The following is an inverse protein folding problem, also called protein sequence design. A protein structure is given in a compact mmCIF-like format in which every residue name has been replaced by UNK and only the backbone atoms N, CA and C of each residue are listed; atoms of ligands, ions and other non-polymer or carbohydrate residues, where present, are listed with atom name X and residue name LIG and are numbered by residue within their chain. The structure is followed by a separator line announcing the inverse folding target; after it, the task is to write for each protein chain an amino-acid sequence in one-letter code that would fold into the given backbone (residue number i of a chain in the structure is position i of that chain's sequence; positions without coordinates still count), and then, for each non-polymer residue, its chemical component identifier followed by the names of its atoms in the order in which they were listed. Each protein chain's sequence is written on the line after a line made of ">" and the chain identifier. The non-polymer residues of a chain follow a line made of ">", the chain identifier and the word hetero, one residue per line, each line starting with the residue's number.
data_IF_099687300756
#
_entry.id   IF_099687300756
#
_cell.length_a   1.000
_cell.length_b   1.000
_cell.length_c   1.000
_cell.angle_alpha   90.00
_cell.angle_beta   90.00
_cell.angle_gamma   90.00
#
_symmetry.space_group_name_H-M   'P 1'
#
loop_
_entity.id
_entity.type
_entity.pdbx_description
1 polymer ?
#
# COMPACT_ATOMS: atom_id res chain seq x y z
N UNK A 1 -13.48 36.90 2.18
CA UNK A 1 -14.67 35.38 0.73
C UNK A 1 -13.92 35.72 0.26
N UNK A 2 -13.71 34.09 -0.36
CA UNK A 2 -13.74 33.53 -1.78
C UNK A 2 -13.62 31.96 -1.10
N UNK A 3 -14.89 31.22 -1.02
CA UNK A 3 -15.04 29.77 -0.97
C UNK A 3 -15.36 29.55 -2.33
N UNK A 4 -14.22 28.61 -2.61
CA UNK A 4 -14.35 27.42 -3.76
C UNK A 4 -14.42 25.93 -3.33
N UNK A 5 -15.50 25.35 -3.25
CA UNK A 5 -15.58 24.00 -2.88
C UNK A 5 -15.15 22.74 -3.78
N UNK A 6 -14.15 22.67 -3.64
CA UNK A 6 -13.25 21.14 -4.37
C UNK A 6 -14.81 20.08 -4.32
N UNK A 7 -15.12 19.93 -5.32
CA UNK A 7 -15.82 18.93 -5.45
C UNK A 7 -15.06 18.09 -6.62
N UNK A 8 -14.68 17.00 -6.44
CA UNK A 8 -14.40 15.48 -6.94
C UNK A 8 -15.37 14.64 -7.35
N UNK A 9 -15.35 14.34 -8.60
CA UNK A 9 -16.68 13.19 -9.29
C UNK A 9 -15.88 11.79 -9.33
N UNK A 10 -16.07 11.01 -8.73
CA UNK A 10 -15.71 9.69 -9.01
C UNK A 10 -16.29 9.47 -10.52
N UNK A 11 -15.26 9.47 -11.32
CA UNK A 11 -14.98 8.23 -12.79
C UNK A 11 -15.19 6.88 -12.51
N UNK A 12 -16.61 5.71 -12.37
CA UNK A 12 -16.42 4.55 -12.10
C UNK A 12 -15.75 3.59 -12.97
N UNK A 13 -15.40 2.61 -12.72
CA UNK A 13 -14.79 1.49 -13.62
C UNK A 13 -14.35 1.77 -14.49
N UNK A 14 -12.73 0.70 -14.65
CA UNK A 14 -12.65 0.02 -15.60
C UNK A 14 -12.14 -1.08 -15.19
N UNK A 15 -12.41 -2.25 -15.20
CA UNK A 15 -11.48 -3.57 -15.45
C UNK A 15 -10.48 -3.98 -16.13
N UNK A 16 -9.24 -4.02 -16.50
CA UNK A 16 -8.05 -4.04 -16.89
C UNK A 16 -7.21 -2.90 -16.21
N UNK A 17 -5.87 -3.43 -15.24
CA UNK A 17 -5.13 -4.35 -15.86
C UNK A 17 -4.18 -4.82 -14.10
N UNK A 18 -4.38 -6.30 -14.29
CA UNK A 18 -3.74 -6.54 -12.72
C UNK A 18 -1.94 -6.97 -13.07
N UNK A 19 -1.35 -6.20 -14.16
CA UNK A 19 0.05 -6.73 -14.40
C UNK A 19 0.46 -5.37 -14.15
N UNK A 20 0.43 -4.51 -14.24
CA UNK A 20 0.59 -2.54 -14.26
C UNK A 20 1.09 -1.96 -12.80
N UNK A 21 2.07 -2.83 -11.71
CA UNK A 21 2.38 -2.46 -11.05
C UNK A 21 3.67 -0.80 -10.85
N UNK A 22 4.15 -0.50 -12.22
CA UNK A 22 5.05 -0.04 -12.24
C UNK A 22 4.75 1.74 -12.58
N UNK A 23 5.58 2.87 -12.30
CA UNK A 23 5.63 4.02 -12.94
C UNK A 23 5.84 3.94 -14.56
N UNK A 24 5.05 4.68 -15.06
CA UNK A 24 5.22 5.12 -16.61
C UNK A 24 5.73 5.88 -17.23
N UNK A 25 6.54 5.59 -18.11
CA UNK A 25 7.34 6.51 -19.38
C UNK A 25 6.98 6.19 -20.19
N UNK A 26 6.54 7.25 -20.97
CA UNK A 26 5.99 6.78 -22.74
C UNK A 26 5.44 5.18 -22.89
N UNK A 27 5.74 4.48 -23.75
CA UNK A 27 5.59 2.87 -24.15
C UNK A 27 6.45 2.04 -23.12
N UNK A 28 6.74 2.52 -22.61
CA UNK A 28 7.40 1.00 -21.54
C UNK A 28 7.55 1.62 -20.47
N UNK A 29 7.67 0.47 -19.55
CA UNK A 29 6.82 0.32 -17.63
C UNK A 29 8.55 1.13 -17.20
N UNK A 30 8.62 1.93 -16.28
CA UNK A 30 10.02 2.11 -15.62
C UNK A 30 10.81 0.96 -14.82
N UNK A 31 9.89 -0.49 -14.80
CA UNK A 31 10.27 -1.27 -14.66
C UNK A 31 11.34 -2.00 -15.45
N UNK A 32 11.36 -1.79 -16.78
CA UNK A 32 11.78 -1.92 -17.85
C UNK A 32 13.44 -1.48 -18.11
N UNK A 33 13.18 0.22 -17.57
CA UNK A 33 13.78 0.95 -17.10
C UNK A 33 15.49 0.55 -16.35
N UNK A 34 14.62 0.47 -14.86
CA UNK A 34 15.14 -0.16 -13.48
C UNK A 34 15.93 -1.17 -13.94
N UNK A 35 15.46 -2.46 -14.59
CA UNK A 35 15.94 -3.67 -14.59
C UNK A 35 17.01 -3.44 -15.78
N UNK A 36 17.02 -2.68 -16.36
CA UNK A 36 18.30 -2.38 -17.79
C UNK A 36 19.61 -2.96 -17.27
N UNK A 37 20.14 -3.43 -18.24
CA UNK A 37 21.63 -4.18 -18.38
C UNK A 37 21.65 -4.40 -20.07
N UNK A 38 22.60 -3.63 -20.16
CA UNK A 38 22.71 -3.20 -21.77
C UNK A 38 23.80 -4.14 -22.31
N UNK A 39 25.02 -4.61 -20.95
CA UNK A 39 25.82 -4.53 -21.56
C UNK A 39 25.92 -6.33 -20.95
N UNK A 40 25.00 -6.78 -20.02
CA UNK A 40 24.97 -8.21 -19.33
C UNK A 40 26.48 -8.12 -18.51
N UNK A 41 26.56 -7.20 -17.70
CA UNK A 41 27.86 -7.05 -16.76
C UNK A 41 27.16 -7.28 -15.38
N UNK A 42 26.44 -7.41 -15.62
CA UNK A 42 25.49 -7.57 -14.02
C UNK A 42 25.11 -6.49 -13.03
N UNK A 43 25.88 -5.39 -13.32
CA UNK A 43 25.61 -3.75 -13.31
C UNK A 43 24.01 -3.27 -14.08
N UNK A 44 23.44 -2.83 -13.49
CA UNK A 44 21.95 -2.14 -14.20
C UNK A 44 22.52 -0.66 -14.45
N UNK A 45 22.01 -0.10 -15.75
CA UNK A 45 22.38 1.05 -16.35
C UNK A 45 21.84 2.25 -15.48
N UNK A 46 21.11 2.32 -15.12
CA UNK A 46 20.84 3.38 -14.13
C UNK A 46 22.23 3.47 -13.00
N UNK A 47 22.62 2.29 -12.64
CA UNK A 47 23.71 2.43 -11.63
C UNK A 47 25.19 3.09 -11.89
N UNK A 48 25.71 2.54 -13.72
CA UNK A 48 26.51 2.45 -13.90
C UNK A 48 26.28 3.94 -14.65
N UNK A 49 25.23 4.54 -14.71
CA UNK A 49 25.01 6.10 -15.04
C UNK A 49 25.59 7.12 -13.72
N UNK A 50 24.97 5.96 -12.48
CA UNK A 50 25.28 7.18 -11.27
C UNK A 50 26.99 7.21 -10.69
N UNK A 51 27.81 6.38 -11.19
CA UNK A 51 29.14 5.89 -11.11
C UNK A 51 29.91 6.26 -11.95
N UNK A 52 29.09 6.73 -13.25
CA UNK A 52 30.36 7.26 -13.87
C UNK A 52 30.50 6.37 -15.00
N UNK A 53 30.19 4.97 -15.22
CA UNK A 53 30.91 4.00 -16.10
C UNK A 53 29.62 4.23 -17.38
N UNK A 54 30.18 3.19 -18.47
CA UNK A 54 29.43 3.91 -19.67
C UNK A 54 27.99 2.37 -19.65
N UNK A 55 26.87 2.40 -19.60
CA UNK A 55 25.89 1.16 -20.16
C UNK A 55 25.80 0.25 -20.74
N UNK A 56 27.11 0.74 -22.30
CA UNK A 56 27.43 -0.33 -23.47
C UNK A 56 28.21 -0.84 -23.21
N UNK A 57 29.41 -0.98 -22.29
CA UNK A 57 30.43 -1.84 -21.94
C UNK A 57 30.86 -1.89 -20.68
N UNK A 58 31.49 -3.23 -20.85
CA UNK A 58 31.21 -4.37 -19.43
C UNK A 58 32.95 -3.54 -18.73
N UNK A 59 33.93 -2.35 -18.92
CA UNK A 59 34.90 -1.65 -18.94
C UNK A 59 34.67 -0.45 -19.69
N UNK A 60 34.55 0.30 -18.96
CA UNK A 60 34.61 1.89 -19.15
C UNK A 60 35.87 1.94 -19.29
N UNK A 61 36.85 1.93 -18.33
CA UNK A 61 38.38 2.10 -18.11
C UNK A 61 38.91 0.22 -18.62
N UNK A 62 40.03 0.72 -19.49
CA UNK A 62 40.60 -0.63 -19.62
C UNK A 62 41.30 -1.37 -18.46
N UNK A 63 40.45 -2.69 -18.52
CA UNK A 63 41.53 -3.58 -17.39
C UNK A 63 40.86 -3.74 -15.90
N UNK A 64 39.86 -2.91 -15.67
CA UNK A 64 38.83 -2.66 -14.87
C UNK A 64 37.24 -2.90 -15.19
N UNK A 65 36.46 -4.32 -14.85
CA UNK A 65 35.46 -4.42 -15.14
C UNK A 65 34.73 -2.90 -14.27
N UNK A 66 33.45 -2.57 -14.79
CA UNK A 66 32.36 -1.74 -14.56
C UNK A 66 31.90 -1.81 -13.07
N UNK A 67 31.45 -3.19 -13.12
CA UNK A 67 31.12 -3.98 -11.86
C UNK A 67 32.00 -3.64 -10.13
N UNK A 68 33.59 -3.96 -10.86
CA UNK A 68 34.49 -4.32 -9.84
C UNK A 68 34.67 -2.32 -9.26
N UNK A 69 35.10 -1.36 -10.20
CA UNK A 69 35.37 -0.04 -10.42
C UNK A 69 34.43 0.80 -9.37
N UNK A 70 32.67 0.27 -9.35
CA UNK A 70 31.84 0.47 -8.90
C UNK A 70 31.98 0.01 -7.35
N UNK A 71 32.45 -1.47 -7.32
CA UNK A 71 32.48 -2.09 -5.66
C UNK A 71 33.67 -1.27 -4.84
N UNK A 72 34.30 -0.84 -5.45
CA UNK A 72 35.60 -0.23 -4.74
C UNK A 72 35.11 1.01 -4.42
N UNK A 73 33.93 1.93 -5.71
CA UNK A 73 33.81 3.41 -5.09
C UNK A 73 32.95 2.84 -3.78
N UNK A 74 31.80 2.15 -3.83
CA UNK A 74 30.55 1.72 -2.68
C UNK A 74 31.62 1.56 -1.60
N UNK A 75 32.38 0.70 -1.92
CA UNK A 75 33.56 0.54 -0.36
C UNK A 75 34.64 1.71 -0.02
N UNK A 76 34.89 2.79 -0.62
CA UNK A 76 35.67 4.03 -0.20
C UNK A 76 34.88 5.18 0.45
N UNK A 77 33.00 5.03 0.05
CA UNK A 77 32.22 5.52 0.17
C UNK A 77 31.73 5.41 1.48
N UNK A 78 31.81 3.90 2.08
CA UNK A 78 31.12 2.92 2.79
C UNK A 78 29.67 2.55 3.06
N UNK A 79 29.20 2.60 1.88
CA UNK A 79 27.92 1.98 1.46
C UNK A 79 28.20 0.82 0.52
N UNK A 80 28.73 -0.06 1.17
CA UNK A 80 29.14 -1.53 0.87
C UNK A 80 29.23 -2.31 2.13
N UNK A 81 28.25 -3.30 1.74
CA UNK A 81 28.52 -4.87 2.55
C UNK A 81 29.43 -5.13 1.96
N UNK A 82 30.27 -6.17 2.95
CA UNK A 82 30.85 -6.98 2.01
C UNK A 82 30.38 -8.27 1.59
N UNK A 83 29.93 -8.19 0.22
CA UNK A 83 29.85 -9.31 -0.51
C UNK A 83 31.13 -10.05 -0.67
N UNK A 84 31.18 -11.41 -0.29
CA UNK A 84 31.92 -12.37 -1.01
C UNK A 84 30.95 -13.47 -1.73
N UNK A 85 30.83 -13.39 -3.02
CA UNK A 85 30.30 -14.04 -3.78
C UNK A 85 29.25 -15.40 -3.55
N UNK A 86 27.65 -15.33 -3.64
CA UNK A 86 27.18 -16.31 -4.84
C UNK A 86 25.49 -15.78 -4.16
N UNK A 87 25.49 -16.10 -5.67
CA UNK A 87 23.44 -16.51 -6.07
C UNK A 87 22.44 -15.18 -5.29
N UNK A 88 21.78 -15.75 -6.37
CA UNK A 88 20.41 -14.24 -6.30
C UNK A 88 19.72 -14.48 -4.68
N UNK A 89 20.69 -13.73 -4.04
CA UNK A 89 19.52 -12.80 -2.88
C UNK A 89 19.09 -11.79 -3.33
N UNK A 90 17.54 -12.11 -3.52
CA UNK A 90 16.79 -11.20 -3.55
C UNK A 90 16.85 -10.32 -2.26
N UNK A 91 17.18 -9.34 -2.57
CA UNK A 91 17.15 -8.20 -1.10
C UNK A 91 15.89 -8.28 -1.04
N UNK A 92 15.83 -8.24 0.35
CA UNK A 92 14.62 -7.90 0.77
C UNK A 92 14.45 -6.33 1.17
N UNK A 93 13.74 -5.27 0.02
CA UNK A 93 13.70 -4.42 -0.15
C UNK A 93 12.23 -3.97 0.63
N UNK A 94 12.33 -2.57 1.37
CA UNK A 94 11.34 -2.00 1.84
C UNK A 94 10.12 -1.31 0.43
N UNK A 95 9.03 -0.68 0.52
CA UNK A 95 8.29 0.19 -0.67
C UNK A 95 9.14 1.40 -0.64
N UNK A 96 9.52 1.71 0.31
CA UNK A 96 10.44 3.05 0.43
C UNK A 96 11.98 3.04 -0.68
N UNK A 97 12.32 1.67 -0.51
CA UNK A 97 13.73 1.19 -0.93
C UNK A 97 13.67 1.16 -2.59
N UNK A 98 12.51 0.31 -2.86
CA UNK A 98 11.99 0.10 -4.34
C UNK A 98 11.57 1.84 -4.37
N UNK A 99 10.89 2.32 -4.44
CA UNK A 99 10.55 3.68 -4.77
C UNK A 99 11.69 4.08 -5.03
N UNK A 100 13.04 4.62 -3.83
CA UNK A 100 13.95 5.23 -3.92
C UNK A 100 14.53 4.74 -5.04
N UNK A 101 14.69 3.42 -4.96
CA UNK A 101 15.62 3.21 -6.68
C UNK A 101 14.87 3.14 -8.09
N UNK A 102 13.68 3.10 -7.88
CA UNK A 102 12.68 4.10 -9.12
C UNK A 102 13.45 4.83 -9.65
N UNK A 103 12.82 6.02 -8.47
CA UNK A 103 12.48 7.21 -8.54
C UNK A 103 14.60 7.88 -9.13
N UNK A 104 15.18 7.04 -8.58
CA UNK A 104 16.67 7.44 -8.69
C UNK A 104 16.96 7.10 -10.32
N UNK A 105 16.41 5.74 -10.62
CA UNK A 105 16.88 5.06 -12.02
C UNK A 105 16.27 5.94 -12.82
N UNK A 106 14.76 6.48 -12.80
CA UNK A 106 14.31 7.40 -13.78
C UNK A 106 15.18 8.46 -13.77
N UNK A 107 15.02 9.54 -13.17
CA UNK A 107 15.76 10.52 -12.92
C UNK A 107 17.64 10.28 -13.60
N UNK A 108 17.94 9.52 -13.29
CA UNK A 108 19.33 9.08 -13.96
C UNK A 108 19.18 8.56 -15.83
N UNK A 109 18.30 7.85 -15.91
CA UNK A 109 17.84 7.61 -17.58
C UNK A 109 17.78 8.90 -17.70
N UNK A 110 16.50 9.87 -17.32
CA UNK A 110 15.91 10.89 -18.34
C UNK A 110 16.89 12.09 -18.10
N UNK A 111 18.65 12.16 -17.20
CA UNK A 111 19.75 12.95 -17.72
C UNK A 111 20.50 12.58 -18.58
N UNK A 112 20.47 11.49 -19.17
CA UNK A 112 21.59 10.67 -19.98
C UNK A 112 21.02 11.12 -21.26
N UNK A 113 19.40 10.93 -21.46
CA UNK A 113 18.88 11.12 -23.02
C UNK A 113 18.74 12.67 -23.09
N UNK A 114 18.98 13.42 -22.17
CA UNK A 114 18.89 14.99 -22.12
C UNK A 114 17.82 15.11 -22.78
N UNK A 115 16.23 14.45 -22.28
CA UNK A 115 14.67 14.62 -22.14
C UNK A 115 14.04 14.64 -20.89
N UNK A 116 14.57 15.67 -19.87
CA UNK A 116 14.36 16.47 -18.47
C UNK A 116 13.79 18.00 -18.57
N UNK A 117 12.46 18.08 -19.70
CA UNK A 117 11.50 18.81 -19.66
C UNK A 117 10.46 19.00 -18.18
N UNK A 118 9.86 19.97 -18.35
CA UNK A 118 8.79 20.13 -17.22
C UNK A 118 7.56 19.24 -17.38
N UNK A 119 7.22 19.09 -18.52
CA UNK A 119 6.31 18.12 -19.02
C UNK A 119 6.52 16.77 -18.35
N UNK A 120 7.65 16.23 -18.28
CA UNK A 120 8.37 15.03 -17.47
C UNK A 120 8.48 14.72 -16.44
N UNK A 121 8.63 15.76 -15.99
CA UNK A 121 8.97 16.40 -14.19
C UNK A 121 7.54 15.76 -13.48
N UNK A 122 6.28 16.62 -14.74
CA UNK A 122 5.53 16.77 -14.11
C UNK A 122 4.37 15.36 -14.40
N UNK A 123 4.31 14.54 -15.12
CA UNK A 123 4.49 13.00 -15.37
C UNK A 123 4.65 12.52 -14.27
N UNK A 124 5.89 12.03 -13.86
CA UNK A 124 6.50 11.26 -13.00
C UNK A 124 6.59 11.94 -11.38
N UNK A 125 5.39 13.10 -11.40
CA UNK A 125 5.42 13.79 -10.08
C UNK A 125 3.80 12.86 -9.76
N UNK A 126 3.32 13.35 -11.08
CA UNK A 126 1.91 12.42 -11.23
C UNK A 126 1.60 11.05 -10.67
N UNK A 127 2.13 10.07 -11.65
CA UNK A 127 2.85 8.84 -11.56
C UNK A 127 2.92 8.06 -10.18
N UNK A 128 4.04 9.15 -9.67
CA UNK A 128 4.18 9.01 -7.97
C UNK A 128 3.01 9.12 -7.00
N UNK A 129 2.24 9.60 -6.92
CA UNK A 129 1.18 10.61 -6.53
C UNK A 129 0.33 9.46 -6.34
N UNK A 130 -0.10 9.09 -7.44
CA UNK A 130 -1.33 7.73 -8.08
C UNK A 130 -0.73 6.72 -7.45
N UNK A 131 0.93 6.02 -7.65
CA UNK A 131 1.26 5.08 -7.02
C UNK A 131 1.41 4.93 -5.44
N UNK A 132 1.45 6.03 -4.50
CA UNK A 132 0.92 6.47 -3.45
C UNK A 132 -0.21 6.63 -2.85
N UNK A 133 -1.29 6.79 -3.74
CA UNK A 133 -2.65 6.59 -3.17
C UNK A 133 -3.22 5.80 -3.68
N UNK A 134 -3.31 4.59 -4.31
CA UNK A 134 -3.29 3.65 -4.56
C UNK A 134 -2.96 2.52 -4.60
N UNK A 135 -2.85 2.01 -3.59
CA UNK A 135 -2.45 0.44 -2.45
C UNK A 135 -3.16 -0.48 -2.49
N UNK A 136 -3.51 -1.77 -3.60
CA UNK A 136 -4.37 -2.27 -3.61
C UNK A 136 -4.21 -2.99 -1.52
N UNK A 137 -5.70 -3.66 -1.16
CA UNK A 137 -5.58 -4.28 -0.01
C UNK A 137 -4.80 -5.28 -0.08
N UNK A 138 -3.85 -5.68 0.89
CA UNK A 138 -3.41 -6.93 0.68
C UNK A 138 -4.03 -8.53 1.10
N UNK A 139 -5.35 -8.77 1.49
CA UNK A 139 -5.92 -9.30 1.88
C UNK A 139 -7.28 -9.05 2.25
N UNK A 140 -8.34 -9.81 0.94
CA UNK A 140 -9.37 -10.15 0.83
C UNK A 140 -10.36 -11.07 0.77
N UNK A 141 -11.09 -11.36 1.75
CA UNK A 141 -11.95 -12.62 1.51
C UNK A 141 -13.12 -12.45 0.54
N UNK A 142 -13.17 -13.86 0.37
CA UNK A 142 -14.21 -14.18 -0.17
C UNK A 142 -15.58 -14.67 -0.22
N UNK A 143 -16.27 -15.19 -1.10
CA UNK A 143 -17.58 -16.22 -0.17
C UNK A 143 -16.98 -17.39 -0.40
N UNK A 144 -15.88 -18.20 -0.68
CA UNK A 144 -15.03 -19.52 -0.25
C UNK A 144 -14.42 -19.06 1.75
N UNK A 145 -14.69 -18.33 1.94
CA UNK A 145 -14.06 -17.82 3.35
C UNK A 145 -14.77 -17.78 3.97
N UNK A 146 -16.24 -17.78 4.07
CA UNK A 146 -17.31 -17.17 4.92
C UNK A 146 -18.43 -18.38 5.05
N UNK A 147 -19.11 -18.60 6.10
CA UNK A 147 -20.81 -20.11 6.27
C UNK A 147 -21.54 -19.31 5.61
N UNK A 148 -22.30 -19.75 4.13
CA UNK A 148 -23.67 -19.19 3.94
C UNK A 148 -24.35 -20.27 4.32
N UNK A 149 -25.34 -19.82 4.58
CA UNK A 149 -26.41 -21.08 5.27
C UNK A 149 -28.02 -20.41 4.70
N UNK A 150 -28.66 -20.98 3.34
CA UNK A 150 -29.59 -21.24 2.86
C UNK A 150 -30.70 -20.35 3.72
N UNK A 151 -30.15 -20.44 4.82
CA UNK A 151 -32.13 -20.25 5.37
C UNK A 151 -31.68 -18.52 6.22
N UNK A 152 -32.77 -18.16 5.05
CA UNK A 152 -32.91 -16.20 5.49
C UNK A 152 -34.20 -16.16 5.94
N UNK A 153 -34.30 -17.34 6.79
CA UNK A 153 -35.87 -16.47 8.28
C UNK A 153 -35.62 -15.46 8.79
N UNK A 154 -36.72 -14.48 9.24
CA UNK A 154 -36.19 -13.79 10.10
C UNK A 154 -35.69 -14.56 11.53
N UNK A 155 -35.93 -15.66 12.33
CA UNK A 155 -35.47 -16.50 13.02
C UNK A 155 -33.55 -15.97 12.48
N UNK A 156 -33.15 -16.93 11.65
CA UNK A 156 -31.85 -16.77 11.42
C UNK A 156 -31.29 -15.67 11.05
N UNK A 157 -32.01 -14.16 10.73
CA UNK A 157 -31.54 -13.43 10.56
C UNK A 157 -31.48 -12.70 12.33
N UNK A 158 -32.25 -12.82 12.85
CA UNK A 158 -32.30 -12.29 14.15
C UNK A 158 -31.19 -12.98 15.11
N UNK A 159 -30.81 -14.46 14.69
CA UNK A 159 -29.42 -15.20 15.42
C UNK A 159 -28.80 -14.59 14.79
N UNK A 160 -28.17 -14.10 13.88
CA UNK A 160 -26.75 -13.53 13.19
C UNK A 160 -26.72 -12.01 13.82
N UNK A 161 -27.47 -11.43 13.42
CA UNK A 161 -27.83 -9.94 14.45
C UNK A 161 -26.79 -10.44 15.94
N UNK A 162 -27.75 -11.01 16.56
CA UNK A 162 -27.62 -11.47 18.24
C UNK A 162 -25.92 -11.84 18.10
N UNK A 163 -25.58 -12.76 17.25
CA UNK A 163 -24.29 -13.13 17.32
C UNK A 163 -23.22 -12.13 16.80
N UNK A 164 -23.51 -11.07 15.51
CA UNK A 164 -22.55 -9.76 15.97
C UNK A 164 -22.18 -9.26 17.21
N UNK A 165 -23.43 -8.79 17.47
CA UNK A 165 -23.86 -7.74 18.60
C UNK A 165 -22.99 -8.24 20.11
N UNK A 166 -22.69 -9.87 20.18
CA UNK A 166 -22.06 -10.78 21.10
C UNK A 166 -20.64 -10.50 20.51
N UNK A 167 -20.15 -10.30 19.33
CA UNK A 167 -19.29 -10.28 19.13
C UNK A 167 -18.26 -8.88 19.62
N UNK A 168 -19.04 -7.87 18.81
CA UNK A 168 -18.63 -6.63 18.89
C UNK A 168 -19.10 -6.25 20.72
N UNK A 169 -19.48 -6.62 21.51
CA UNK A 169 -19.52 -6.39 23.36
C UNK A 169 -18.73 -7.67 23.40
N UNK A 170 -18.06 -8.76 23.19
CA UNK A 170 -16.44 -9.39 23.21
C UNK A 170 -15.38 -8.28 23.43
N UNK A 171 -15.10 -7.75 22.33
CA UNK A 171 -14.17 -7.33 21.67
C UNK A 171 -13.80 -5.89 21.38
N UNK A 172 -14.10 -5.29 22.82
CA UNK A 172 -14.39 -3.60 22.78
C UNK A 172 -13.14 -2.83 21.95
N UNK A 173 -13.71 -1.98 21.09
CA UNK A 173 -12.54 -1.23 20.73
C UNK A 173 -12.20 0.20 20.99
N UNK A 174 -10.46 0.55 21.93
CA UNK A 174 -10.78 1.01 22.71
C UNK A 174 -9.73 2.43 21.93
N UNK A 175 -10.12 3.71 22.37
CA UNK A 175 -9.30 4.72 21.40
C UNK A 175 -9.84 5.81 20.26
N UNK A 176 -9.45 6.44 19.67
CA UNK A 176 -9.99 7.30 18.57
C UNK A 176 -8.69 7.57 17.88
N UNK A 177 -8.70 6.99 16.46
CA UNK A 177 -7.70 6.79 15.67
C UNK A 177 -7.78 8.52 15.56
N UNK A 178 -8.36 9.52 15.00
CA UNK A 178 -7.96 11.17 14.50
C UNK A 178 -7.37 11.39 15.89
N UNK A 179 -7.46 11.34 17.17
CA UNK A 179 -6.98 11.53 18.41
C UNK A 179 -5.77 11.24 18.49
N UNK A 180 -5.57 9.85 17.71
CA UNK A 180 -4.10 9.42 18.06
C UNK A 180 -3.27 10.36 16.93
N UNK A 181 -3.79 10.11 14.91
CA UNK A 181 -3.01 11.03 14.60
C UNK A 181 -2.84 12.30 15.01
N UNK A 182 -3.61 13.15 14.98
CA UNK A 182 -3.10 14.34 15.99
C UNK A 182 -2.25 14.86 16.61
N UNK A 183 -2.16 13.65 17.93
CA UNK A 183 -0.91 13.36 18.26
C UNK A 183 0.35 13.27 17.68
N UNK A 184 -0.17 12.02 16.66
CA UNK A 184 1.41 12.24 15.69
C UNK A 184 2.16 13.61 15.29
N UNK A 185 1.08 14.16 14.93
CA UNK A 185 1.28 15.36 13.74
C UNK A 185 1.58 16.83 14.41
N UNK A 186 1.25 16.98 16.10
CA UNK A 186 1.40 17.53 17.22
C UNK A 186 2.87 18.97 16.55
N UNK A 187 3.29 18.43 16.31
CA UNK A 187 5.09 19.40 15.99
C UNK A 187 5.38 19.13 14.72
N UNK A 188 5.35 19.79 13.51
CA UNK A 188 5.15 19.36 11.92
C UNK A 188 7.03 19.53 11.86
N UNK A 189 7.59 20.03 12.79
CA UNK A 189 9.15 20.08 12.95
C UNK A 189 9.42 18.53 13.51
N UNK A 190 9.21 17.92 14.07
CA UNK A 190 9.52 16.70 15.30
C UNK A 190 7.93 15.81 15.69
N UNK A 191 7.56 14.72 14.39
CA UNK A 191 6.57 14.09 15.20
C UNK A 191 6.38 12.74 15.76
N UNK A 192 5.53 12.64 16.82
CA UNK A 192 5.97 11.67 17.74
C UNK A 192 5.31 10.64 17.16
N UNK A 193 5.83 9.39 16.73
CA UNK A 193 6.11 8.23 16.24
C UNK A 193 5.66 7.45 17.38
N UNK A 194 6.22 7.66 18.40
CA UNK A 194 6.01 6.52 19.90
C UNK A 194 4.37 6.94 19.98
N UNK A 195 3.28 7.61 19.48
CA UNK A 195 1.96 7.80 19.58
C UNK A 195 0.96 6.63 18.62
N UNK A 196 1.69 6.60 17.57
CA UNK A 196 1.23 5.11 16.42
C UNK A 196 0.88 3.70 17.00
N UNK A 197 2.09 3.98 18.58
CA UNK A 197 1.73 2.57 19.08
C UNK A 197 0.37 2.23 19.67
N UNK A 198 -0.27 3.57 20.09
CA UNK A 198 -1.86 3.77 20.83
C UNK A 198 -2.92 3.19 19.62
N UNK A 199 -2.36 2.86 18.08
CA UNK A 199 -3.32 2.31 17.30
C UNK A 199 -3.71 0.66 18.07
N UNK A 200 -2.75 -0.18 18.85
CA UNK A 200 -2.41 -1.43 18.94
C UNK A 200 -3.75 -1.44 19.71
N UNK A 201 -4.39 -0.75 20.49
CA UNK A 201 -5.55 -0.93 21.42
C UNK A 201 -7.00 -1.06 20.09
N UNK A 202 -7.04 -0.60 18.86
CA UNK A 202 -7.73 -0.26 18.01
C UNK A 202 -7.85 -1.41 17.18
N UNK A 203 -6.32 -2.05 16.46
CA UNK A 203 -6.37 -3.07 15.64
C UNK A 203 -6.55 -4.20 16.45
N UNK A 204 -5.98 -4.97 17.28
CA UNK A 204 -6.05 -6.10 17.94
C UNK A 204 -7.61 -6.37 18.30
N UNK A 205 -8.38 -5.65 18.97
CA UNK A 205 -10.12 -5.93 18.85
C UNK A 205 -10.67 -6.40 17.82
N UNK A 206 -10.13 -5.23 16.69
CA UNK A 206 -10.67 -5.09 15.01
C UNK A 206 -9.97 -6.64 14.44
N UNK A 207 -8.86 -7.10 14.93
CA UNK A 207 -8.57 -8.60 14.11
C UNK A 207 -9.35 -9.74 14.59
N UNK A 208 -9.50 -9.69 16.27
CA UNK A 208 -10.74 -10.82 16.81
C UNK A 208 -11.94 -10.62 15.95
N UNK A 209 -12.52 -9.29 15.94
CA UNK A 209 -14.14 -9.26 15.37
C UNK A 209 -13.51 -9.96 13.97
N UNK A 210 -12.82 -9.40 13.25
CA UNK A 210 -12.77 -10.00 11.22
C UNK A 210 -12.53 -11.70 11.67
N UNK A 211 -11.93 -11.99 12.74
CA UNK A 211 -11.73 -13.76 12.83
C UNK A 211 -13.10 -14.40 13.67
N UNK A 212 -13.76 -13.67 13.92
CA UNK A 212 -14.95 -14.38 14.73
C UNK A 212 -16.31 -14.03 13.64
N UNK A 213 -16.70 -12.91 13.07
CA UNK A 213 -16.94 -12.64 12.24
C UNK A 213 -17.27 -13.50 10.51
N UNK A 214 -16.00 -14.22 10.04
CA UNK A 214 -16.10 -14.85 9.23
C UNK A 214 -16.00 -16.06 9.42
N UNK A 215 -16.25 -16.38 10.79
CA UNK A 215 -16.56 -18.00 11.20
C UNK A 215 -17.86 -17.81 11.36
N UNK A 216 -18.83 -16.85 11.17
CA UNK A 216 -20.14 -16.75 12.01
C UNK A 216 -21.16 -17.26 10.59
N UNK A 217 -22.41 -18.12 10.63
CA UNK A 217 -23.29 -18.31 8.91
C UNK A 217 -24.22 -17.35 9.62
N UNK A 218 -23.90 -16.75 8.19
CA UNK A 218 -24.88 -15.50 7.75
C UNK A 218 -25.88 -16.24 6.22
N UNK A 219 -27.04 -16.12 6.70
CA UNK A 219 -27.91 -15.89 5.91
C UNK A 219 -27.67 -15.52 4.22
N UNK A 220 -28.27 -16.10 3.84
CA UNK A 220 -27.59 -15.93 2.31
C UNK A 220 -28.21 -14.99 1.41
N UNK A 221 -28.92 -14.09 1.75
CA UNK A 221 -29.11 -13.06 1.39
C UNK A 221 -28.19 -11.61 1.91
N UNK A 222 -27.80 -11.65 3.34
CA UNK A 222 -27.08 -11.09 3.67
C UNK A 222 -25.13 -10.96 3.35
N UNK A 223 -25.16 -12.51 2.65
CA UNK A 223 -23.74 -12.75 2.36
C UNK A 223 -22.89 -11.61 2.04
N UNK A 224 -23.46 -11.01 0.87
CA UNK A 224 -22.82 -9.77 -0.30
C UNK A 224 -21.89 -8.83 0.89
N UNK A 225 -23.62 -8.31 1.90
CA UNK A 225 -23.24 -7.05 2.83
C UNK A 225 -22.28 -7.88 4.03
N UNK A 226 -22.20 -8.84 3.99
CA UNK A 226 -21.23 -9.62 5.04
C UNK A 226 -20.26 -9.84 4.69
N UNK A 227 -19.50 -9.93 3.66
CA UNK A 227 -18.88 -9.87 3.25
C UNK A 227 -17.70 -8.68 2.54
N UNK A 228 -18.47 -7.90 2.18
CA UNK A 228 -18.22 -6.13 2.01
C UNK A 228 -17.91 -5.72 3.51
N UNK A 229 -18.36 -6.23 4.54
CA UNK A 229 -18.26 -5.27 6.33
C UNK A 229 -16.58 -6.05 6.21
N UNK A 230 -16.60 -7.34 6.00
CA UNK A 230 -15.53 -8.34 6.74
C UNK A 230 -14.31 -7.22 5.83
N UNK A 231 -14.38 -7.58 4.69
CA UNK A 231 -13.17 -6.95 3.83
C UNK A 231 -13.10 -5.18 4.07
N UNK A 232 -13.93 -4.36 4.76
CA UNK A 232 -13.57 -2.61 4.81
C UNK A 232 -13.10 -3.32 6.18
N UNK A 233 -13.43 -4.03 7.17
CA UNK A 233 -12.64 -4.00 8.61
C UNK A 233 -11.12 -4.33 8.69
N UNK A 234 -11.26 -5.47 7.43
CA UNK A 234 -9.69 -5.61 7.03
C UNK A 234 -9.06 -4.88 6.50
N UNK A 235 -9.25 -4.01 5.52
CA UNK A 235 -9.12 -2.71 4.86
C UNK A 235 -8.63 -1.50 6.04
N UNK A 236 -9.38 -1.81 6.72
CA UNK A 236 -9.35 -0.39 7.74
C UNK A 236 -8.04 -1.04 8.54
N UNK A 237 -7.65 -1.96 9.17
CA UNK A 237 -6.83 -2.50 9.93
C UNK A 237 -5.42 -2.61 9.57
N UNK A 238 -5.34 -3.25 8.15
CA UNK A 238 -4.32 -3.38 7.17
C UNK A 238 -4.03 -1.81 6.62
N UNK A 239 -4.33 -0.56 6.90
CA UNK A 239 -4.31 0.73 7.19
C UNK A 239 -3.95 1.02 7.78
N UNK A 240 -4.37 1.09 9.30
CA UNK A 240 -3.55 1.19 10.38
C UNK A 240 -2.41 0.77 11.20
N UNK A 241 -2.42 -0.76 10.50
CA UNK A 241 -1.03 -1.24 10.36
C UNK A 241 0.11 -0.53 9.71
N UNK A 242 -0.33 -0.22 8.30
CA UNK A 242 0.84 0.26 7.68
C UNK A 242 0.96 1.63 7.78
N UNK A 243 0.12 3.09 8.78
CA UNK A 243 0.34 4.01 9.51
C UNK A 243 1.64 3.64 10.43
N UNK A 244 1.80 2.65 11.03
CA UNK A 244 2.44 2.27 12.13
C UNK A 244 3.97 2.09 11.25
N UNK A 245 4.36 2.05 9.94
CA UNK A 245 5.23 2.02 9.32
C UNK A 245 6.43 3.18 9.11
N UNK A 246 6.09 3.92 9.97
CA UNK A 246 6.64 5.36 9.79
C UNK A 246 8.25 5.51 9.64
N UNK A 247 8.56 4.57 10.89
CA UNK A 247 10.36 4.57 10.78
C UNK A 247 11.05 3.57 10.53
N UNK A 248 10.09 2.99 9.32
CA UNK A 248 10.72 1.65 8.97
C UNK A 248 10.48 1.72 7.54
N UNK A 249 9.22 1.84 7.23
CA UNK A 249 8.78 2.15 5.19
C UNK A 249 8.00 3.49 5.55
N UNK A 250 8.30 4.84 5.27
CA UNK A 250 7.86 5.86 5.22
C UNK A 250 6.80 5.92 3.68
N UNK A 251 7.32 4.88 2.73
CA UNK A 251 6.04 5.19 1.84
C UNK A 251 5.22 4.67 1.63
N UNK A 252 4.75 3.40 2.23
CA UNK A 252 3.90 2.66 2.84
C UNK A 252 2.91 3.29 4.34
N UNK A 253 3.76 3.96 4.92
CA UNK A 253 2.88 4.98 6.44
C UNK A 253 2.28 5.85 5.35
N UNK A 254 2.85 7.20 4.44
CA UNK A 254 2.23 8.24 4.13
C UNK A 254 1.55 7.65 2.68
N UNK A 255 1.68 6.03 1.97
CA UNK A 255 0.02 5.78 1.69
C UNK A 255 -1.22 5.54 2.12
N UNK A 256 -0.81 4.73 3.29
CA UNK A 256 -1.66 4.69 4.33
C UNK A 256 -2.17 5.72 5.21
N UNK A 257 -1.58 6.69 5.50
CA UNK A 257 -2.30 8.17 5.73
C UNK A 257 -3.14 8.68 5.13
N UNK A 258 -2.83 8.89 3.56
CA UNK A 258 -3.22 9.69 2.42
C UNK A 258 -4.63 8.43 1.87
N UNK A 259 -4.86 7.26 2.61
CA UNK A 259 -6.38 6.47 2.28
C UNK A 259 -7.10 6.50 3.28
N UNK A 260 -6.27 6.90 4.38
CA UNK A 260 -7.67 6.70 5.80
C UNK A 260 -8.80 7.06 5.67
N UNK A 261 -9.05 8.44 5.15
CA UNK A 261 -10.32 8.96 5.28
C UNK A 261 -11.44 8.07 4.22
N UNK A 262 -10.77 7.34 3.37
CA UNK A 262 -11.58 6.36 2.17
C UNK A 262 -11.37 5.42 2.49
N UNK A 263 -10.79 4.79 3.10
CA UNK A 263 -11.01 3.19 4.16
C UNK A 263 -12.00 3.22 5.25
N UNK A 264 -11.89 4.25 5.98
CA UNK A 264 -13.08 4.73 6.83
C UNK A 264 -14.45 4.50 6.60
N UNK A 265 -14.48 5.57 5.17
CA UNK A 265 -15.97 5.60 4.40
C UNK A 265 -16.17 4.05 3.99
N UNK A 266 -15.46 3.11 3.60
CA UNK A 266 -15.64 2.73 2.88
C UNK A 266 -16.20 1.52 4.26
N UNK A 267 -15.85 1.56 5.51
CA UNK A 267 -16.15 0.57 6.57
C UNK A 267 -17.46 1.27 6.57
N UNK A 268 -17.85 2.35 7.11
CA UNK A 268 -18.92 2.95 7.19
C UNK A 268 -19.84 2.87 6.48
N UNK A 269 -20.05 3.09 5.13
CA UNK A 269 -20.87 2.44 4.31
C UNK A 269 -21.51 0.92 3.70
N UNK A 270 -19.71 -0.41 4.47
CA UNK A 270 -20.76 -1.31 4.53
C UNK A 270 -21.08 -1.80 5.89
N UNK A 271 -21.03 -1.03 6.80
CA UNK A 271 -21.41 -1.67 8.13
C UNK A 271 -22.64 -0.87 7.99
N UNK A 272 -23.03 0.24 7.48
CA UNK A 272 -24.77 0.74 7.49
C UNK A 272 -25.37 -0.04 6.86
N UNK A 273 -24.61 0.17 5.94
CA UNK A 273 -25.88 -1.31 4.56
C UNK A 273 -26.38 -2.78 4.84
N UNK A 274 -25.28 -3.27 5.72
CA UNK A 274 -25.39 -4.35 6.26
C UNK A 274 -26.49 -4.47 7.59
N UNK A 275 -26.52 -2.96 8.23
CA UNK A 275 -26.82 -2.87 9.32
C UNK A 275 -28.73 -2.93 8.96
N UNK A 276 -28.57 -2.02 8.12
CA UNK A 276 -29.96 -1.70 7.13
C UNK A 276 -30.40 -3.28 6.75
N UNK A 277 -29.69 -3.75 5.87
CA UNK A 277 -30.42 -4.90 6.05
C UNK A 277 -30.96 -5.63 6.46
N UNK A 278 -30.38 -6.08 7.77
CA UNK A 278 -30.76 -6.93 9.10
C UNK A 278 -32.51 -5.93 9.51
N UNK A 279 -31.94 -4.81 9.89
CA UNK A 279 -33.53 -4.83 10.39
C UNK A 279 -34.63 -3.81 9.24
N UNK A 280 -34.39 -3.80 8.22
CA UNK A 280 -35.61 -3.88 7.31
C UNK A 280 -36.40 -5.60 7.60
N UNK A 281 -35.16 -6.45 7.43
CA UNK A 281 -35.73 -8.12 7.50
C UNK A 281 -36.38 -8.62 9.10
N UNK A 282 -36.06 -7.61 10.09
CA UNK A 282 -36.50 -7.85 11.20
C UNK A 282 -37.86 -7.20 11.38
N UNK A 283 -38.19 -5.65 10.74
CA UNK A 283 -39.22 -5.38 10.82
C UNK A 283 -40.74 -5.66 9.77
N UNK A 284 -40.42 -6.63 9.05
CA UNK A 284 -41.11 -7.11 7.98
C UNK A 284 -41.73 -8.30 8.58
#
# INVERSE_FOLDING_TARGET
>A
MLKTPLIFKNATNSELDKENQGLAYSNALIGDLVNKDTDLDGVLDWEESLWGTDPTKKETAPGISDSVAIDKLKAEQGIGEKIGGDSQNTENLTETDKFSRELFSTVATLNQEGEMDQATIDKISSSLADHIQNSPPRKIYTFSDIKVIKDDSVQAVKKYNDTLDSIHAKYPIKGNVADILQKFIADENNVNTSALAELDPIIEPTNKIINATVKTSVPQFLAPLHLDFINGLERFTENLNDIKLYDTDVIVSFSAMSQYEQNTAILEVAAKELRDAIRQKLNN
#
